data_IF_715523751165
#
_entry.id   IF_715523751165
#
_cell.length_a   1.000
_cell.length_b   1.000
_cell.length_c   1.000
_cell.angle_alpha   90.00
_cell.angle_beta   90.00
_cell.angle_gamma   90.00
#
_symmetry.space_group_name_H-M   'P 1'
#
loop_
_entity.id
_entity.type
_entity.pdbx_description
1 polymer ?
#
# COMPACT_ATOMS: atom_id res chain seq x y z
N UNK A 1 -11.83 10.42 -32.48
CA UNK A 1 -10.89 9.91 -31.55
C UNK A 1 -9.23 9.91 -31.60
N UNK A 2 -8.50 9.03 -32.65
CA UNK A 2 -7.22 9.47 -32.77
C UNK A 2 -6.64 10.62 -33.45
N UNK A 3 -7.57 11.40 -34.30
CA UNK A 3 -7.27 12.84 -34.67
C UNK A 3 -6.78 13.87 -33.21
N UNK A 4 -8.22 13.73 -32.41
CA UNK A 4 -8.40 14.04 -31.21
C UNK A 4 -7.73 14.07 -30.18
N UNK A 5 -6.76 12.96 -29.94
CA UNK A 5 -6.13 12.62 -29.05
C UNK A 5 -4.34 13.04 -29.34
N UNK A 6 -4.42 13.26 -30.58
CA UNK A 6 -3.25 14.32 -31.12
C UNK A 6 -3.30 15.65 -31.15
N UNK A 7 -4.44 15.65 -30.90
CA UNK A 7 -4.59 17.50 -30.86
C UNK A 7 -4.48 17.76 -29.29
N UNK A 8 -4.66 16.79 -28.37
CA UNK A 8 -4.36 17.46 -26.67
C UNK A 8 -2.94 17.93 -26.62
N UNK A 9 -3.29 19.38 -26.31
CA UNK A 9 -1.88 19.71 -25.41
C UNK A 9 -1.97 19.32 -23.56
N UNK A 10 -2.91 18.65 -23.07
CA UNK A 10 -2.97 18.65 -21.79
C UNK A 10 -4.12 17.51 -21.14
N UNK A 11 -3.40 16.52 -20.46
CA UNK A 11 -3.82 15.42 -20.46
C UNK A 11 -4.07 15.85 -18.70
N UNK A 12 -5.55 15.74 -17.84
CA UNK A 12 -5.92 15.07 -17.06
C UNK A 12 -6.24 13.96 -16.77
N UNK A 13 -5.70 13.27 -15.80
CA UNK A 13 -5.73 11.44 -15.44
C UNK A 13 -6.05 11.77 -13.91
N UNK A 14 -6.91 10.56 -13.75
CA UNK A 14 -7.36 10.37 -12.54
C UNK A 14 -6.04 9.41 -11.69
N UNK A 15 -5.94 9.28 -10.54
CA UNK A 15 -4.31 8.79 -10.07
C UNK A 15 -4.74 7.27 -9.86
N UNK A 16 -5.86 7.29 -8.82
CA UNK A 16 -6.12 6.13 -8.17
C UNK A 16 -6.66 4.43 -9.18
N UNK A 17 -5.87 3.84 -9.93
CA UNK A 17 -6.36 2.81 -10.85
C UNK A 17 -6.03 2.84 -12.04
N UNK A 18 -5.38 4.56 -12.34
CA UNK A 18 -5.14 5.12 -13.78
C UNK A 18 -3.94 5.21 -13.56
N UNK A 19 -3.43 6.04 -13.33
CA UNK A 19 -1.55 6.46 -12.71
C UNK A 19 -1.25 5.53 -11.77
N UNK A 20 -2.03 4.54 -10.45
CA UNK A 20 -1.42 3.66 -10.01
C UNK A 20 -2.38 2.66 -10.09
N UNK A 21 -1.59 1.68 -9.28
CA UNK A 21 -2.56 0.13 -9.28
C UNK A 21 -3.38 -0.18 -8.70
N UNK A 22 -3.91 0.89 -7.97
CA UNK A 22 -4.79 1.14 -6.62
C UNK A 22 -4.76 -0.47 -5.94
N UNK A 23 -3.76 -0.78 -5.43
CA UNK A 23 -2.76 -1.51 -4.42
C UNK A 23 -1.64 -0.54 -3.46
N UNK A 24 -2.37 -1.00 -2.37
CA UNK A 24 -1.93 -0.79 -0.93
C UNK A 24 -0.33 -1.45 -0.69
N UNK A 25 0.57 -0.70 -0.25
CA UNK A 25 1.36 -1.42 -0.05
C UNK A 25 2.86 -0.93 1.00
N UNK A 26 3.32 -1.63 1.78
CA UNK A 26 4.06 -1.27 3.26
C UNK A 26 5.24 -0.70 3.08
N UNK A 27 5.13 0.87 2.81
CA UNK A 27 6.63 1.48 2.43
C UNK A 27 7.67 1.43 3.59
N UNK A 28 7.27 1.41 4.90
CA UNK A 28 8.09 1.39 5.88
C UNK A 28 7.32 1.25 7.49
N UNK A 29 8.04 1.04 8.09
CA UNK A 29 7.45 0.79 9.71
C UNK A 29 8.51 1.48 10.55
N UNK A 30 7.53 2.60 11.55
CA UNK A 30 8.37 3.68 12.27
C UNK A 30 7.67 3.48 13.50
N UNK A 31 8.79 3.35 14.45
CA UNK A 31 8.44 2.91 15.80
C UNK A 31 8.61 4.11 16.69
N UNK A 32 7.89 4.46 17.63
CA UNK A 32 7.54 5.70 18.39
C UNK A 32 8.08 5.81 19.68
N UNK A 33 8.83 4.29 20.47
CA UNK A 33 9.58 4.20 21.30
C UNK A 33 10.96 4.35 21.12
N UNK A 34 12.12 5.05 21.46
CA UNK A 34 13.25 4.64 21.74
C UNK A 34 13.92 3.18 21.37
N UNK A 35 14.49 3.00 20.65
CA UNK A 35 15.15 1.68 20.82
C UNK A 35 14.26 0.35 20.68
N UNK A 36 13.04 0.49 20.00
CA UNK A 36 12.08 -0.47 19.88
C UNK A 36 11.95 -1.08 18.65
N UNK A 37 11.99 -2.81 18.51
CA UNK A 37 12.30 -3.22 17.68
C UNK A 37 11.36 -3.32 16.65
N UNK A 38 11.94 -2.74 15.20
CA UNK A 38 10.75 -2.45 14.03
C UNK A 38 10.22 -3.34 13.74
N UNK A 39 10.55 -4.96 13.80
CA UNK A 39 9.73 -6.40 13.74
C UNK A 39 8.46 -6.23 14.25
N UNK A 40 8.84 -6.07 15.88
CA UNK A 40 8.50 -5.77 17.07
C UNK A 40 6.52 -5.07 16.54
N UNK A 41 6.97 -3.89 16.17
CA UNK A 41 5.62 -3.34 15.06
C UNK A 41 5.01 -3.66 14.57
N UNK A 42 6.03 -4.47 13.78
CA UNK A 42 5.25 -5.23 11.95
C UNK A 42 4.23 -6.57 12.82
N UNK A 43 5.32 -6.90 13.72
CA UNK A 43 3.64 -8.56 13.97
C UNK A 43 2.90 -7.50 14.89
N UNK A 44 3.12 -7.01 16.08
CA UNK A 44 1.58 -6.12 16.53
C UNK A 44 0.73 -5.67 15.48
N UNK A 45 1.31 -5.23 14.49
CA UNK A 45 0.09 -4.75 13.74
C UNK A 45 -0.46 -6.18 12.37
N UNK A 46 0.32 -6.75 12.03
CA UNK A 46 -0.38 -8.23 11.78
C UNK A 46 -1.22 -9.08 12.52
N UNK A 47 -1.00 -8.98 14.02
CA UNK A 47 -1.72 -9.68 15.13
C UNK A 47 -2.82 -9.00 14.79
N UNK A 48 -2.77 -8.01 14.57
CA UNK A 48 -4.22 -6.74 14.73
C UNK A 48 -5.09 -7.19 13.63
N UNK A 49 -3.92 -7.24 12.29
CA UNK A 49 -4.93 -7.26 10.79
C UNK A 49 -5.95 -8.65 10.76
N UNK A 50 -6.81 -8.80 10.00
CA UNK A 50 -7.72 -9.81 9.55
C UNK A 50 -8.05 -10.04 8.49
N UNK A 51 -7.35 -11.62 8.06
CA UNK A 51 -6.82 -11.93 6.77
C UNK A 51 -8.33 -12.55 6.28
N UNK A 52 -9.22 -12.41 6.85
CA UNK A 52 -10.91 -12.95 6.34
C UNK A 52 -11.45 -11.82 5.37
N UNK A 53 -11.53 -10.55 6.33
CA UNK A 53 -11.74 -9.57 5.78
C UNK A 53 -11.72 -8.95 4.02
N UNK A 54 -10.30 -9.73 4.05
CA UNK A 54 -9.70 -8.76 3.10
C UNK A 54 -9.78 -7.16 2.34
N UNK A 55 -9.49 -6.78 3.58
CA UNK A 55 -9.34 -5.52 3.95
C UNK A 55 -7.77 -4.99 2.95
N UNK A 56 -7.96 -3.88 1.88
CA UNK A 56 -6.74 -3.76 1.61
C UNK A 56 -5.33 -3.02 2.29
N UNK A 57 -5.68 -2.59 3.14
CA UNK A 57 -4.97 -2.26 4.82
C UNK A 57 -4.29 -3.75 5.26
N UNK A 58 -5.31 -4.51 5.90
CA UNK A 58 -4.92 -5.55 6.79
C UNK A 58 -4.08 -6.36 5.70
N UNK A 59 -4.17 -6.68 4.31
CA UNK A 59 -3.14 -7.34 3.19
C UNK A 59 -2.17 -6.21 3.32
N UNK A 60 -1.93 -5.10 3.27
CA UNK A 60 -0.88 -3.93 2.82
C UNK A 60 0.30 -4.66 4.36
N UNK A 61 -0.53 -4.62 5.23
CA UNK A 61 0.52 -5.12 6.55
C UNK A 61 0.83 -6.64 6.28
N UNK A 62 0.13 -7.25 5.94
CA UNK A 62 0.32 -8.99 6.13
C UNK A 62 1.25 -9.75 5.26
N UNK A 63 1.01 -9.09 3.97
CA UNK A 63 1.73 -9.57 3.12
C UNK A 63 3.22 -9.94 3.51
N UNK A 64 3.58 -8.24 3.99
CA UNK A 64 5.33 -8.05 4.21
C UNK A 64 5.50 -8.76 5.61
N UNK A 65 4.52 -8.98 6.43
CA UNK A 65 4.73 -9.90 7.71
C UNK A 65 5.08 -10.91 7.59
N UNK A 66 4.63 -11.47 6.12
CA UNK A 66 4.84 -12.63 6.17
C UNK A 66 5.58 -13.68 5.47
N UNK A 67 6.57 -12.34 4.49
CA UNK A 67 7.76 -12.40 4.39
C UNK A 67 9.51 -12.73 5.18
N UNK A 68 8.74 -11.88 6.56
CA UNK A 68 9.77 -12.25 7.44
C UNK A 68 9.92 -13.52 8.37
N UNK A 69 9.03 -13.97 8.14
CA UNK A 69 9.01 -15.43 8.97
C UNK A 69 9.57 -16.99 8.29
#
# INVERSE_FOLDING_TARGET
AVEEAAAMDTLVSDKTGTLTQNTLTLAGVTPLAADSDVNAVLRAAALASDDATQDPLDLAVLTPARAQG
#
